data_IF_829160636196
#
_entry.id   IF_829160636196
#
_cell.length_a   1.000
_cell.length_b   1.000
_cell.length_c   1.000
_cell.angle_alpha   90.00
_cell.angle_beta   90.00
_cell.angle_gamma   90.00
#
_symmetry.space_group_name_H-M   'P 1'
#
loop_
_entity.id
_entity.type
_entity.pdbx_description
1 polymer ?
#
# COMPACT_ATOMS: atom_id res chain seq x y z
N UNK A 1 9.97 -13.48 -8.70
CA UNK A 1 10.63 -11.66 -9.03
C UNK A 1 10.25 -11.25 -7.29
N UNK A 2 12.22 -10.79 -7.13
CA UNK A 2 11.81 -9.75 -5.81
C UNK A 2 11.34 -8.47 -5.72
N UNK A 3 11.28 -7.94 -7.13
CA UNK A 3 11.69 -6.34 -7.05
C UNK A 3 10.63 -6.21 -7.57
N UNK A 4 9.56 -5.33 -7.90
CA UNK A 4 8.85 -4.39 -9.16
C UNK A 4 9.87 -4.38 -10.50
N UNK A 5 9.31 -4.44 -11.82
CA UNK A 5 10.05 -3.91 -12.65
C UNK A 5 10.99 -2.53 -12.50
N UNK A 6 12.30 -2.47 -13.36
CA UNK A 6 12.81 -0.79 -12.86
C UNK A 6 11.70 0.08 -13.58
N UNK A 7 11.22 0.41 -14.68
CA UNK A 7 10.42 1.49 -14.87
C UNK A 7 9.11 1.72 -14.05
N UNK A 8 8.61 0.39 -13.00
CA UNK A 8 7.92 0.79 -11.92
C UNK A 8 8.18 1.28 -10.96
N UNK A 9 9.69 2.01 -10.60
CA UNK A 9 10.13 2.50 -9.42
C UNK A 9 10.67 3.55 -9.71
N UNK A 10 10.81 4.21 -10.79
CA UNK A 10 11.03 5.88 -11.24
C UNK A 10 10.90 6.31 -10.20
N UNK A 11 11.93 7.35 -9.37
CA UNK A 11 12.05 7.91 -8.36
C UNK A 11 11.17 9.43 -8.61
N UNK A 12 10.82 9.68 -9.45
CA UNK A 12 9.77 10.86 -9.60
C UNK A 12 8.64 10.17 -9.27
N UNK A 13 8.33 9.23 -9.06
CA UNK A 13 7.43 8.79 -8.41
C UNK A 13 7.08 7.83 -7.22
N UNK A 14 8.58 7.86 -6.21
CA UNK A 14 8.70 7.58 -5.17
C UNK A 14 7.54 8.64 -4.41
N UNK A 15 7.05 7.42 -3.26
CA UNK A 15 6.19 8.04 -2.36
C UNK A 15 7.40 8.04 -0.67
N UNK A 16 6.69 9.76 -0.38
CA UNK A 16 7.28 10.54 0.81
C UNK A 16 7.15 9.75 1.86
N UNK A 17 8.12 9.46 2.62
CA UNK A 17 7.97 8.43 3.92
C UNK A 17 6.61 9.11 5.07
N UNK A 18 6.06 10.27 4.74
CA UNK A 18 5.12 10.89 5.53
C UNK A 18 3.84 10.35 5.05
N UNK A 19 3.80 9.61 4.01
CA UNK A 19 2.30 9.06 3.04
C UNK A 19 2.16 7.80 3.17
N UNK A 20 3.53 7.27 4.29
CA UNK A 20 3.29 5.93 4.51
C UNK A 20 2.96 5.79 5.95
N UNK A 21 1.82 4.32 5.92
CA UNK A 21 2.05 3.35 7.46
C UNK A 21 2.28 2.56 8.06
N UNK A 22 3.54 2.15 7.50
CA UNK A 22 4.55 1.25 7.74
C UNK A 22 5.78 1.65 7.62
N UNK A 23 6.54 1.78 8.74
CA UNK A 23 7.69 1.99 8.73
C UNK A 23 9.02 1.32 7.52
N UNK A 24 9.49 1.86 7.00
CA UNK A 24 10.37 1.35 6.28
C UNK A 24 10.18 1.15 5.40
N UNK A 25 8.71 0.96 4.59
CA UNK A 25 8.22 0.34 3.29
C UNK A 25 8.68 1.61 2.25
N UNK A 26 9.11 0.63 1.02
CA UNK A 26 9.45 1.06 -0.32
C UNK A 26 8.53 1.80 -1.35
N UNK A 27 7.36 2.46 -1.43
CA UNK A 27 6.47 2.59 -2.59
C UNK A 27 6.64 3.59 -3.64
N UNK A 28 5.58 3.45 -4.42
CA UNK A 28 5.85 4.28 -5.80
C UNK A 28 3.97 4.52 -6.32
N UNK A 29 3.70 5.62 -6.75
CA UNK A 29 2.45 6.14 -6.79
C UNK A 29 2.25 6.46 -8.40
N UNK A 30 1.08 5.88 -8.96
CA UNK A 30 0.70 6.61 -9.75
C UNK A 30 -0.76 7.26 -10.08
N UNK A 31 -0.77 8.30 -10.48
CA UNK A 31 -1.68 9.28 -10.98
C UNK A 31 -2.88 8.62 -11.82
N UNK A 32 -4.16 8.10 -11.41
CA UNK A 32 -5.48 8.66 -12.52
C UNK A 32 -5.83 9.87 -12.69
N UNK A 33 -5.95 10.46 -13.79
CA UNK A 33 -7.03 11.51 -13.99
C UNK A 33 -8.62 11.77 -13.59
N UNK A 34 -8.80 11.01 -12.41
CA UNK A 34 -9.41 11.25 -11.83
C UNK A 34 -9.30 11.62 -10.44
N UNK A 35 -7.92 11.90 -10.13
CA UNK A 35 -7.54 11.64 -8.89
C UNK A 35 -7.79 10.28 -7.93
N UNK A 36 -8.09 9.13 -8.58
CA UNK A 36 -7.33 7.72 -8.10
C UNK A 36 -6.31 7.63 -8.09
N UNK A 37 -5.71 6.88 -7.40
CA UNK A 37 -4.27 6.51 -7.39
C UNK A 37 -3.66 5.19 -7.46
N UNK A 38 -2.94 4.42 -7.87
CA UNK A 38 -2.36 2.79 -7.76
C UNK A 38 -0.78 3.09 -6.89
N UNK A 39 -0.78 2.48 -6.17
CA UNK A 39 0.88 2.63 -5.64
C UNK A 39 1.11 0.71 -5.63
N UNK A 40 2.60 0.72 -5.46
CA UNK A 40 2.85 -0.20 -5.58
C UNK A 40 3.95 -0.37 -4.51
N UNK A 41 3.81 -1.58 -3.36
CA UNK A 41 4.11 -1.25 -2.01
C UNK A 41 5.42 -2.34 -2.41
N UNK A 42 6.42 -2.64 -1.17
CA UNK A 42 7.37 -3.51 -1.27
C UNK A 42 7.93 -3.34 0.56
N UNK A 43 8.22 -4.24 1.16
CA UNK A 43 7.95 -4.40 2.36
C UNK A 43 8.69 -5.52 3.01
N UNK A 44 10.27 -5.02 2.84
CA UNK A 44 10.98 -5.83 2.94
C UNK A 44 11.56 -7.11 4.12
N UNK A 45 11.12 -5.55 5.31
CA UNK A 45 11.60 -6.05 6.62
C UNK A 45 10.03 -6.86 6.87
N UNK A 46 8.73 -6.31 6.65
CA UNK A 46 7.56 -6.97 7.13
C UNK A 46 7.51 -6.23 8.42
N UNK A 47 6.44 -6.22 9.47
CA UNK A 47 6.08 -5.45 10.23
C UNK A 47 4.56 -4.80 9.99
N UNK A 48 4.19 -3.55 11.14
CA UNK A 48 2.72 -3.46 11.43
C UNK A 48 2.77 -2.61 10.53
N UNK A 49 1.12 -2.07 10.20
CA UNK A 49 0.93 -0.82 9.70
C UNK A 49 0.11 -0.22 10.12
N UNK A 50 0.42 0.67 10.99
CA UNK A 50 -0.80 1.42 11.82
C UNK A 50 -2.15 1.85 11.70
N UNK A 51 -3.10 1.88 12.55
CA UNK A 51 -4.55 1.89 12.00
C UNK A 51 -4.90 3.44 11.66
N UNK A 52 -5.41 2.96 10.55
CA UNK A 52 -5.83 4.42 9.92
C UNK A 52 -7.64 4.46 9.42
N UNK A 53 -7.95 4.87 8.74
CA UNK A 53 -8.98 5.38 7.93
C UNK A 53 -8.51 6.00 6.56
N UNK A 54 -9.85 6.12 5.31
CA UNK A 54 -9.64 6.83 4.25
C UNK A 54 -11.20 7.28 3.93
N UNK A 55 -11.07 8.31 3.74
CA UNK A 55 -12.26 9.02 2.84
C UNK A 55 -12.69 8.47 1.39
N UNK A 56 -12.21 7.50 0.88
CA UNK A 56 -12.09 6.97 -0.17
C UNK A 56 -12.17 5.34 -0.13
N UNK A 57 -12.43 4.63 -1.24
CA UNK A 57 -12.12 2.99 -1.10
C UNK A 57 -11.05 2.35 -1.60
N UNK A 58 -10.71 1.67 -1.19
CA UNK A 58 -9.36 0.97 -1.16
C UNK A 58 -9.19 -0.98 -1.62
N UNK A 59 -8.74 -0.91 -2.96
CA UNK A 59 -8.73 -2.17 -3.26
C UNK A 59 -7.09 -3.03 -3.30
N UNK A 60 -6.64 -3.94 -2.93
CA UNK A 60 -5.23 -4.44 -3.01
C UNK A 60 -5.33 -5.80 -3.21
N UNK A 61 -3.99 -6.14 -3.98
CA UNK A 61 -3.83 -7.48 -4.36
C UNK A 61 -2.57 -7.53 -3.56
N UNK A 62 -1.75 -9.27 -3.34
CA UNK A 62 -0.41 -9.68 -3.06
C UNK A 62 0.23 -10.21 -4.15
N UNK A 63 1.41 -9.86 -4.04
CA UNK A 63 1.85 -10.69 -5.51
C UNK A 63 2.58 -11.37 -5.15
N UNK A 64 3.86 -11.11 -3.69
CA UNK A 64 4.56 -11.75 -2.89
C UNK A 64 4.19 -11.64 -1.43
N UNK A 65 4.64 -12.69 -0.69
CA UNK A 65 4.70 -12.83 0.83
C UNK A 65 3.03 -12.68 1.11
N UNK A 66 3.20 -12.08 2.39
CA UNK A 66 1.22 -11.81 2.63
C UNK A 66 1.50 -11.07 3.31
N UNK A 67 -0.10 -10.36 3.43
CA UNK A 67 -0.82 -8.77 4.05
C UNK A 67 -1.85 -9.76 5.16
N UNK A 68 -1.65 -9.46 6.13
CA UNK A 68 -2.90 -9.61 7.28
C UNK A 68 -3.51 -8.14 7.00
N UNK A 69 -4.92 -8.22 6.94
CA UNK A 69 -5.59 -6.82 7.27
C UNK A 69 -6.54 -7.05 8.95
N UNK A 70 -6.01 -5.87 9.67
CA UNK A 70 -6.90 -6.00 10.78
C UNK A 70 -8.02 -5.13 10.92
N UNK A 71 -8.94 -5.48 11.08
CA UNK A 71 -10.60 -4.71 11.26
C UNK A 71 -11.16 -5.25 12.72
N UNK A 72 -11.35 -4.12 13.11
CA UNK A 72 -11.76 -4.63 14.87
C UNK A 72 -11.42 -5.44 15.33
N UNK A 73 -10.23 -5.65 15.70
CA UNK A 73 -9.07 -6.92 16.30
C UNK A 73 -8.82 -8.16 15.64
N UNK A 74 -9.41 -8.79 14.22
CA UNK A 74 -10.04 -9.54 13.53
C UNK A 74 -8.90 -9.47 12.62
N UNK A 75 -7.92 -10.85 11.97
CA UNK A 75 -6.82 -10.80 11.58
C UNK A 75 -7.25 -11.43 10.37
N UNK A 76 -7.20 -10.62 9.14
CA UNK A 76 -7.93 -11.57 7.77
C UNK A 76 -6.55 -11.54 6.99
N UNK A 77 -5.79 -12.79 6.89
CA UNK A 77 -5.08 -13.14 6.01
C UNK A 77 -5.34 -12.69 4.62
N UNK A 78 -4.37 -12.44 3.92
CA UNK A 78 -4.33 -12.09 2.34
C UNK A 78 -3.24 -12.40 1.82
N UNK A 79 -3.73 -13.24 1.12
CA UNK A 79 -2.05 -14.77 0.61
C UNK A 79 -1.69 -13.93 -0.77
N UNK A 80 -0.61 -14.86 -1.54
CA UNK A 80 -0.64 -14.36 -3.31
C UNK A 80 -1.09 -14.80 -3.62
N UNK A 81 -1.65 -13.63 -4.99
CA UNK A 81 -3.19 -13.86 -5.32
C UNK A 81 -4.62 -13.51 -4.88
N UNK A 82 -4.59 -13.01 -3.53
CA UNK A 82 -5.57 -13.32 -3.05
C UNK A 82 -6.01 -11.50 -3.24
N UNK A 83 -6.76 -11.03 -3.43
CA UNK A 83 -7.43 -9.33 -3.21
C UNK A 83 -8.30 -9.16 -1.89
N UNK A 84 -8.68 -7.92 -1.49
CA UNK A 84 -9.93 -7.90 -0.65
C UNK A 84 -9.63 -6.18 -0.53
N UNK A 85 -10.99 -5.58 -0.38
CA UNK A 85 -11.60 -4.79 -0.75
C UNK A 85 -11.96 -3.72 1.12
N UNK A 86 -11.49 -2.93 0.98
CA UNK A 86 -11.39 -1.87 2.01
C UNK A 86 -12.49 -0.82 1.82
N UNK A 87 -14.11 -0.60 2.45
CA UNK A 87 -14.30 0.61 1.98
C UNK A 87 -14.06 1.82 2.82
N UNK A 88 -14.30 2.78 2.49
CA UNK A 88 -13.73 4.12 2.69
C UNK A 88 -14.68 4.04 3.86
N UNK A 89 -14.05 4.83 4.92
CA UNK A 89 -14.26 5.16 6.66
C UNK A 89 -13.95 4.07 7.79
N UNK A 90 -13.83 2.86 6.86
CA UNK A 90 -13.05 1.55 7.48
C UNK A 90 -11.62 1.48 8.23
N UNK A 91 -11.79 2.05 9.63
CA UNK A 91 -10.85 1.66 10.29
C UNK A 91 -9.99 0.46 10.09
N UNK A 92 -8.67 0.46 9.63
CA UNK A 92 -7.91 -0.51 9.91
C UNK A 92 -6.40 -0.50 9.78
N UNK A 93 -5.95 -1.28 9.88
CA UNK A 93 -4.30 -1.92 10.23
C UNK A 93 -4.20 -2.84 9.44
N UNK A 94 -2.82 -3.08 9.88
CA UNK A 94 -2.32 -4.81 9.03
C UNK A 94 -1.06 -5.34 9.82
N UNK A 95 -0.62 -6.63 8.93
CA UNK A 95 0.71 -6.85 9.67
C UNK A 95 1.38 -7.59 8.24
N UNK A 96 2.74 -7.34 7.24
CA UNK A 96 3.10 -7.91 6.89
C UNK A 96 3.71 -8.83 6.89
N UNK A 97 4.16 -10.12 6.43
CA UNK A 97 5.64 -10.85 6.33
C UNK A 97 6.75 -10.11 5.61
N UNK A 98 7.84 -10.51 6.33
CA UNK A 98 8.87 -10.31 5.36
C UNK A 98 9.04 -10.29 3.69
N UNK A 99 9.48 -9.19 3.09
CA UNK A 99 9.22 -9.77 1.55
C UNK A 99 8.05 -9.49 0.76
N UNK A 100 7.16 -8.95 1.47
CA UNK A 100 5.78 -8.25 0.69
C UNK A 100 5.97 -7.39 -0.23
N UNK A 101 4.97 -8.13 -1.22
CA UNK A 101 4.87 -6.72 -2.31
C UNK A 101 3.14 -6.86 -2.57
N UNK A 102 2.64 -5.61 -2.79
CA UNK A 102 1.31 -5.51 -2.94
C UNK A 102 0.67 -4.12 -3.80
N UNK A 103 0.05 -4.69 -4.66
CA UNK A 103 -0.49 -3.79 -5.75
C UNK A 103 -1.89 -2.58 -5.50
N UNK A 104 -1.78 -1.50 -4.63
CA UNK A 104 -3.12 -0.99 -4.36
C UNK A 104 -3.44 -0.33 -5.15
N UNK A 105 -5.02 -0.13 -4.93
CA UNK A 105 -5.52 0.99 -5.94
C UNK A 105 -6.66 1.84 -4.48
N UNK A 106 -6.35 3.36 -4.71
CA UNK A 106 -7.35 4.18 -3.88
C UNK A 106 -7.98 5.00 -5.11
N UNK A 107 -9.39 4.92 -4.57
CA UNK A 107 -10.17 6.18 -4.84
C UNK A 107 -10.48 7.69 -4.42
N UNK A 108 -8.78 7.94 -4.59
CA UNK A 108 -8.73 9.03 -3.98
C UNK A 108 -6.80 8.88 -3.78
N UNK A 109 -6.65 10.58 -3.51
CA UNK A 109 -5.47 10.89 -3.32
C UNK A 109 -4.83 10.05 -1.95
N UNK A 110 -3.82 8.69 -1.98
CA UNK A 110 -3.77 8.67 -0.64
C UNK A 110 -2.09 8.87 -0.33
N UNK A 111 -1.55 8.93 -1.42
CA UNK A 111 -0.16 9.25 -1.23
C UNK A 111 0.49 10.47 -1.80
N UNK A 112 1.64 11.16 -1.40
CA UNK A 112 2.48 12.21 -2.07
C UNK A 112 3.54 11.45 -2.45
N UNK A 113 4.42 12.46 -3.34
CA UNK A 113 5.62 12.01 -3.49
C UNK A 113 6.57 12.40 -3.00
N UNK A 114 7.97 12.19 -2.70
CA UNK A 114 8.99 12.72 -2.67
C UNK A 114 9.00 14.39 -2.97
N UNK A 115 9.04 14.66 -4.41
CA UNK A 115 9.19 15.81 -5.36
C UNK A 115 8.22 16.41 -4.79
N UNK A 116 7.00 16.17 -4.11
CA UNK A 116 5.90 17.21 -3.78
C UNK A 116 6.24 17.89 -2.68
N UNK A 117 7.14 17.67 -1.52
CA UNK A 117 7.84 18.15 -0.83
C UNK A 117 8.44 18.73 -0.32
N UNK A 118 9.52 19.02 -1.59
CA UNK A 118 10.96 19.85 -1.85
C UNK A 118 10.98 21.16 -1.73
#
# INVERSE_FOLDING_TARGET
MKDFPEFMRNPSNRIAAQAQYTPGIEGYVFDGIDGSQIAIWTNRKGGISAEHTHKYDEYFIVVQGQYDVIIDGKRIPVKVGEEYFIPRGTLHGGVSLPETRTINAFGGKRAIREIEIR
#
